data_IF_679690907753
#
_entry.id   IF_679690907753
#
_cell.length_a   1.000
_cell.length_b   1.000
_cell.length_c   1.000
_cell.angle_alpha   90.00
_cell.angle_beta   90.00
_cell.angle_gamma   90.00
#
_symmetry.space_group_name_H-M   'P 1'
#
loop_
_entity.id
_entity.type
_entity.pdbx_description
1 polymer ?
#
# COMPACT_ATOMS: atom_id res chain seq x y z
N UNK A 1 1.09 7.40 17.31
CA UNK A 1 0.26 8.31 16.42
C UNK A 1 -1.11 7.69 17.82
N UNK A 2 -1.85 8.39 18.13
CA UNK A 2 -2.73 8.63 18.21
C UNK A 2 -3.89 8.27 17.75
N UNK A 3 -4.88 7.14 16.86
CA UNK A 3 -5.70 6.94 15.93
C UNK A 3 -6.30 7.84 15.44
N UNK A 4 -6.37 8.36 16.80
CA UNK A 4 -8.19 9.45 16.88
C UNK A 4 -7.43 11.00 16.34
N UNK A 5 -6.95 11.28 16.45
CA UNK A 5 -5.53 12.59 15.77
C UNK A 5 -5.25 12.80 14.75
N UNK A 6 -5.61 11.46 13.85
CA UNK A 6 -5.24 11.56 12.59
C UNK A 6 -6.44 11.93 11.58
N UNK A 7 -6.30 12.85 10.45
CA UNK A 7 -7.25 13.75 10.34
C UNK A 7 -7.02 13.55 8.94
N UNK A 8 -5.65 13.24 8.17
CA UNK A 8 -5.34 13.06 6.84
C UNK A 8 -4.26 11.85 6.78
N UNK A 9 -4.36 11.30 5.89
CA UNK A 9 -3.59 10.43 5.37
C UNK A 9 -3.24 10.60 3.99
N UNK A 10 -1.58 10.35 3.74
CA UNK A 10 -1.04 10.85 2.70
C UNK A 10 -0.27 9.61 1.99
N UNK A 11 -1.10 9.07 0.91
CA UNK A 11 -0.30 7.70 0.41
C UNK A 11 1.30 7.87 -0.59
N UNK A 12 2.09 7.80 -0.85
CA UNK A 12 3.20 7.95 -1.31
C UNK A 12 4.21 7.10 -1.57
N UNK A 13 4.27 7.12 -3.39
CA UNK A 13 4.47 5.77 -4.17
C UNK A 13 5.26 6.05 -5.50
N UNK A 14 5.99 4.99 -5.99
CA UNK A 14 6.34 5.06 -7.29
C UNK A 14 6.00 3.75 -7.82
N UNK A 15 5.24 3.94 -9.55
CA UNK A 15 5.40 2.87 -9.70
C UNK A 15 4.00 1.95 -9.17
N UNK A 16 4.79 0.80 -9.34
CA UNK A 16 3.45 -0.66 -8.70
C UNK A 16 2.91 -0.01 -7.32
N UNK A 17 3.87 0.27 -6.73
CA UNK A 17 3.48 0.95 -5.43
C UNK A 17 2.31 1.71 -5.55
N UNK A 18 2.55 2.77 -6.35
CA UNK A 18 1.93 3.74 -6.19
C UNK A 18 0.24 3.54 -6.58
N UNK A 19 0.13 2.59 -7.42
CA UNK A 19 -0.92 1.73 -7.75
C UNK A 19 -1.62 1.21 -6.73
N UNK A 20 -0.58 0.60 -5.88
CA UNK A 20 -1.46 -0.02 -4.46
C UNK A 20 -2.13 0.94 -3.44
N UNK A 21 -1.47 2.27 -3.72
CA UNK A 21 -2.17 3.35 -2.82
C UNK A 21 -3.10 3.87 -3.24
N UNK A 22 -3.39 3.91 -4.68
CA UNK A 22 -4.84 4.26 -5.65
C UNK A 22 -5.81 2.83 -5.04
N UNK A 23 -5.78 1.64 -5.20
CA UNK A 23 -6.48 0.87 -5.13
C UNK A 23 -6.61 0.90 -3.59
N UNK A 24 -5.80 1.38 -2.63
CA UNK A 24 -6.22 1.84 -0.80
C UNK A 24 -6.99 2.53 -1.02
N UNK A 25 -7.31 4.05 -1.39
CA UNK A 25 -7.66 5.05 -1.39
C UNK A 25 -9.07 4.43 -1.40
N UNK A 26 -9.68 3.58 -2.24
CA UNK A 26 -11.34 3.53 -2.21
C UNK A 26 -11.59 2.86 -0.58
N UNK A 27 -10.57 1.93 0.18
CA UNK A 27 -10.57 1.31 1.07
C UNK A 27 -10.89 2.60 2.09
N UNK A 28 -9.90 3.10 2.38
CA UNK A 28 -10.26 4.27 3.28
C UNK A 28 -11.11 5.58 3.09
N UNK A 29 -11.87 5.58 1.86
CA UNK A 29 -13.04 6.47 1.99
C UNK A 29 -14.13 5.44 2.09
N UNK A 30 -14.38 4.62 1.80
CA UNK A 30 -14.98 3.57 2.50
C UNK A 30 -15.49 3.19 4.24
N UNK A 31 -13.91 2.65 4.93
CA UNK A 31 -14.61 2.28 5.91
C UNK A 31 -14.27 3.42 6.76
N UNK A 32 -13.66 5.13 6.30
CA UNK A 32 -12.94 5.98 7.36
C UNK A 32 -13.71 7.44 7.15
N UNK A 33 -13.19 8.18 8.18
CA UNK A 33 -13.79 9.56 8.01
C UNK A 33 -12.29 10.27 7.79
N UNK A 34 -11.65 9.71 7.45
CA UNK A 34 -10.19 10.13 6.68
C UNK A 34 -9.89 10.80 5.31
N UNK A 35 -9.85 11.92 5.37
CA UNK A 35 -9.37 12.21 4.34
C UNK A 35 -7.52 11.50 3.81
N UNK A 36 -7.68 11.11 2.72
CA UNK A 36 -6.79 10.50 2.02
C UNK A 36 -6.38 11.12 0.82
N UNK A 37 -5.10 11.54 1.00
CA UNK A 37 -4.22 11.55 -0.62
C UNK A 37 -3.48 11.12 -1.35
N UNK A 38 -3.12 10.92 -2.56
CA UNK A 38 -2.47 9.98 -2.78
C UNK A 38 -1.24 11.09 -3.85
N UNK A 39 0.04 10.81 -3.62
CA UNK A 39 0.97 11.49 -4.32
C UNK A 39 2.23 10.66 -5.15
N UNK A 40 2.40 10.75 -5.82
CA UNK A 40 3.38 10.21 -6.79
C UNK A 40 5.02 10.96 -6.36
N UNK A 41 5.81 9.74 -5.73
CA UNK A 41 6.92 10.66 -4.74
C UNK A 41 7.69 11.22 -5.81
N UNK A 42 8.40 11.19 -7.18
CA UNK A 42 8.92 11.74 -8.59
C UNK A 42 8.40 12.79 -8.31
N UNK A 43 7.00 13.80 -8.32
CA UNK A 43 6.38 14.51 -8.16
C UNK A 43 6.07 15.38 -7.11
N UNK A 44 6.00 14.60 -5.68
CA UNK A 44 6.20 15.29 -4.42
C UNK A 44 7.22 16.03 -4.06
N UNK A 45 8.16 15.69 -4.46
CA UNK A 45 9.74 15.98 -4.03
C UNK A 45 9.55 17.64 -4.52
N UNK A 46 8.95 18.05 -5.54
CA UNK A 46 9.05 19.26 -6.51
C UNK A 46 7.77 20.37 -5.79
N UNK A 47 6.88 20.18 -5.31
CA UNK A 47 5.96 20.49 -4.87
C UNK A 47 6.01 21.37 -3.63
N UNK A 48 5.29 22.12 -3.80
CA UNK A 48 5.21 23.12 -2.62
C UNK A 48 4.91 22.91 -1.27
N UNK A 49 4.42 22.12 -0.58
CA UNK A 49 3.35 21.41 0.05
C UNK A 49 3.15 22.29 1.51
N UNK A 50 1.88 22.25 2.31
CA UNK A 50 1.41 22.99 3.46
C UNK A 50 1.92 21.84 4.09
N UNK A 51 2.90 21.48 5.19
CA UNK A 51 2.62 19.98 6.14
C UNK A 51 1.66 20.48 7.47
N UNK A 52 1.00 19.55 8.25
CA UNK A 52 0.13 19.60 8.96
C UNK A 52 0.94 18.44 10.25
N UNK A 53 0.90 18.51 11.36
CA UNK A 53 1.66 17.62 12.48
C UNK A 53 0.24 16.51 12.72
N UNK A 54 -1.18 16.87 12.40
CA UNK A 54 -2.09 16.10 12.33
C UNK A 54 -2.42 14.65 11.23
N UNK A 55 -1.48 15.36 9.87
CA UNK A 55 -1.50 13.89 9.09
C UNK A 55 -0.24 13.05 8.99
N UNK A 56 -0.63 12.20 8.63
CA UNK A 56 0.27 10.97 8.37
C UNK A 56 0.99 10.87 7.52
N UNK A 57 1.69 10.80 6.81
CA UNK A 57 2.37 10.49 5.27
C UNK A 57 3.50 9.19 5.77
N UNK A 58 2.44 8.40 4.32
CA UNK A 58 2.87 6.74 4.49
C UNK A 58 3.71 6.85 3.09
N UNK A 59 5.13 5.95 2.88
CA UNK A 59 5.54 5.94 2.15
C UNK A 59 5.49 4.39 2.04
N UNK A 60 5.15 3.99 0.45
CA UNK A 60 5.19 2.36 0.30
C UNK A 60 6.02 2.48 -1.19
N UNK A 61 6.79 0.90 -0.62
CA UNK A 61 7.93 0.88 -1.97
C UNK A 61 8.56 -0.71 -1.12
N UNK A 62 8.11 -1.51 -2.23
CA UNK A 62 9.06 -3.00 -2.17
C UNK A 62 10.53 -3.18 -1.50
N UNK A 63 10.92 -2.41 -2.54
CA UNK A 63 12.75 -2.38 -2.29
C UNK A 63 13.72 -1.35 -0.63
N UNK A 64 12.17 -0.51 -0.63
CA UNK A 64 13.03 0.58 0.43
C UNK A 64 14.09 1.61 0.34
N UNK A 65 14.37 1.26 -1.35
CA UNK A 65 15.51 2.36 -1.58
C UNK A 65 15.36 3.04 -2.90
N UNK A 66 13.62 3.31 -3.39
CA UNK A 66 13.35 3.76 -4.44
C UNK A 66 13.64 5.28 -3.87
N UNK A 67 14.56 5.80 -4.85
CA UNK A 67 15.39 7.38 -4.77
C UNK A 67 14.38 8.38 -4.15
N UNK A 68 13.18 8.42 -5.40
CA UNK A 68 12.12 9.66 -5.09
C UNK A 68 11.63 9.12 -3.92
N UNK A 69 10.94 8.21 -3.62
CA UNK A 69 10.45 7.64 -1.99
C UNK A 69 11.38 8.07 -1.12
N UNK A 70 12.46 8.11 -0.97
CA UNK A 70 13.46 8.50 0.22
C UNK A 70 13.64 9.74 0.04
N UNK A 71 13.37 10.61 -0.82
CA UNK A 71 13.69 12.04 -0.75
C UNK A 71 12.70 12.73 -0.63
N UNK A 72 11.33 12.03 -1.05
CA UNK A 72 10.54 12.56 -0.66
C UNK A 72 9.87 12.30 1.57
N UNK A 73 10.40 11.40 1.64
CA UNK A 73 10.33 11.00 2.98
C UNK A 73 11.11 12.38 3.68
N UNK A 74 12.79 12.21 3.40
CA UNK A 74 13.11 13.68 3.72
C UNK A 74 12.77 14.32 4.11
N UNK A 75 12.05 14.96 2.91
CA UNK A 75 11.33 16.02 3.01
C UNK A 75 10.52 16.39 4.45
N UNK A 76 9.51 15.62 4.67
CA UNK A 76 8.70 14.86 6.13
C UNK A 76 9.45 15.12 7.04
N UNK A 77 10.26 14.79 7.17
CA UNK A 77 11.16 14.61 7.83
C UNK A 77 11.92 16.33 8.56
N UNK A 78 12.25 16.58 7.73
CA UNK A 78 12.79 18.02 7.57
C UNK A 78 12.14 18.86 7.95
N UNK A 79 10.49 18.53 7.51
CA UNK A 79 9.13 19.22 8.36
C UNK A 79 8.32 19.00 9.52
N UNK A 80 9.32 18.22 10.49
CA UNK A 80 9.07 17.25 11.26
C UNK A 80 7.57 16.68 11.68
N UNK A 81 7.18 15.98 10.42
CA UNK A 81 5.77 15.67 10.16
C UNK A 81 5.97 13.87 10.69
N UNK A 82 4.76 13.55 11.11
CA UNK A 82 4.63 11.61 10.96
C UNK A 82 4.82 11.37 9.81
N UNK A 83 5.46 10.38 9.81
CA UNK A 83 5.81 9.16 9.18
C UNK A 83 5.93 7.69 9.25
N UNK A 84 5.59 6.89 8.28
CA UNK A 84 5.02 5.74 8.20
C UNK A 84 5.53 5.13 6.89
N UNK A 85 6.22 4.05 6.72
CA UNK A 85 6.53 3.05 5.84
C UNK A 85 6.24 1.63 5.59
N UNK A 86 5.81 1.18 4.71
CA UNK A 86 5.56 -0.10 4.19
C UNK A 86 6.46 -0.60 3.38
N UNK A 87 6.98 -1.95 3.28
CA UNK A 87 8.33 -2.54 2.64
C UNK A 87 8.89 -3.40 3.00
N UNK A 88 9.06 -4.03 2.14
CA UNK A 88 9.34 -5.73 2.10
C UNK A 88 11.08 -5.65 2.77
N UNK A 89 12.15 -5.16 2.34
CA UNK A 89 13.04 -4.55 3.13
C UNK A 89 13.58 -4.01 4.41
N UNK A 90 13.06 -4.29 5.37
CA UNK A 90 12.93 -3.64 6.94
C UNK A 90 14.50 -3.13 7.11
N UNK A 91 15.10 -3.46 6.50
CA UNK A 91 16.81 -3.24 6.62
C UNK A 91 17.27 -1.94 5.72
N UNK A 92 16.32 -1.34 5.00
CA UNK A 92 16.21 -0.01 3.98
C UNK A 92 16.44 1.43 4.34
N UNK A 93 16.65 2.42 3.74
CA UNK A 93 17.02 3.22 3.88
C UNK A 93 15.68 4.03 4.23
N UNK A 94 14.49 3.92 3.48
CA UNK A 94 13.04 4.19 3.74
C UNK A 94 12.56 3.76 5.77
N UNK A 95 13.02 2.76 5.43
CA UNK A 95 12.40 1.95 6.46
C UNK A 95 13.15 2.41 8.39
N UNK A 96 15.02 2.77 7.80
CA UNK A 96 15.46 3.28 8.88
C UNK A 96 15.39 4.77 9.27
N UNK A 97 14.78 5.04 8.40
CA UNK A 97 14.64 6.83 8.20
C UNK A 97 12.59 6.92 9.14
N UNK A 98 12.22 6.21 8.69
CA UNK A 98 10.21 6.59 9.00
C UNK A 98 10.17 6.57 10.44
N UNK A 99 9.21 6.95 11.00
CA UNK A 99 8.71 6.67 12.30
C UNK A 99 8.64 5.31 12.96
N UNK A 100 7.27 5.03 12.07
CA UNK A 100 7.11 3.53 11.82
C UNK A 100 7.23 2.71 11.05
N UNK A 101 7.43 1.62 10.70
CA UNK A 101 7.59 0.84 9.56
C UNK A 101 6.48 -0.53 9.94
N UNK A 102 6.07 -0.75 8.71
CA UNK A 102 5.22 -1.97 8.45
C UNK A 102 5.71 -2.54 7.66
N UNK A 103 5.94 -3.87 8.00
CA UNK A 103 6.99 -4.94 6.99
C UNK A 103 5.72 -5.79 6.12
N UNK A 104 6.03 -5.93 4.81
CA UNK A 104 5.43 -6.62 3.78
C UNK A 104 5.18 -8.19 3.92
N UNK A 105 6.33 -8.48 4.59
CA UNK A 105 6.58 -10.17 4.23
C UNK A 105 6.40 -11.07 2.72
N UNK A 106 6.38 -10.16 2.05
CA UNK A 106 6.54 -11.11 0.70
C UNK A 106 7.92 -11.84 0.40
N UNK A 107 8.53 -11.75 0.72
CA UNK A 107 10.05 -12.78 0.73
C UNK A 107 10.77 -12.11 -0.62
N UNK A 108 12.14 -12.14 -0.74
CA UNK A 108 13.04 -11.91 -2.11
C UNK A 108 11.78 -11.80 -2.89
N UNK A 109 11.70 -10.77 -3.71
CA UNK A 109 11.31 -10.53 -5.18
C UNK A 109 12.38 -10.26 -6.25
N UNK A 110 12.51 -11.38 -6.94
CA UNK A 110 13.54 -11.02 -7.90
C UNK A 110 12.53 -10.91 -9.68
N UNK A 111 12.98 -9.60 -10.04
CA UNK A 111 12.02 -9.14 -11.26
C UNK A 111 11.80 -7.52 -10.99
N UNK A 112 11.85 -7.17 -12.06
CA UNK A 112 11.81 -5.49 -12.16
C UNK A 112 10.19 -5.24 -11.68
N UNK A 113 9.03 -5.70 -12.75
CA UNK A 113 7.80 -6.04 -12.12
C UNK A 113 7.30 -6.88 -11.13
N UNK A 114 6.77 -5.64 -10.03
CA UNK A 114 6.47 -6.18 -8.90
C UNK A 114 4.93 -7.06 -8.84
N UNK A 115 5.16 -7.84 -8.31
CA UNK A 115 3.73 -9.06 -8.46
C UNK A 115 3.28 -9.36 -6.61
N UNK A 116 3.91 -9.93 -6.31
CA UNK A 116 3.59 -10.18 -5.03
C UNK A 116 4.04 -9.18 -3.48
N UNK A 117 4.90 -8.52 -4.14
CA UNK A 117 4.84 -7.28 -2.80
C UNK A 117 3.65 -6.02 -3.19
N UNK A 118 3.37 -6.54 -4.75
CA UNK A 118 1.71 -5.28 -4.68
C UNK A 118 0.88 -5.86 -3.72
N UNK A 119 0.69 -6.80 -3.92
CA UNK A 119 -0.48 -7.78 -3.36
C UNK A 119 -0.42 -7.64 -2.03
N UNK A 120 0.88 -7.73 -0.80
CA UNK A 120 1.11 -7.42 0.50
C UNK A 120 1.29 -6.19 0.39
N UNK A 121 1.25 -4.65 -0.23
CA UNK A 121 1.11 -3.78 0.15
C UNK A 121 -0.28 -3.36 -0.12
N UNK A 122 -1.09 -3.98 -0.87
CA UNK A 122 -2.48 -3.68 -1.08
C UNK A 122 -3.07 -4.40 0.53
N UNK A 123 -2.63 -5.54 0.98
CA UNK A 123 -3.04 -6.30 2.20
C UNK A 123 -2.78 -5.48 3.47
N UNK A 124 -1.57 -4.96 3.38
CA UNK A 124 -1.17 -3.71 4.44
C UNK A 124 -1.91 -2.45 4.77
N UNK A 125 -2.10 -1.83 3.44
CA UNK A 125 -3.01 -0.95 3.58
C UNK A 125 -4.59 -1.18 3.39
N UNK A 126 -5.14 -2.39 3.30
CA UNK A 126 -6.28 -2.38 3.63
C UNK A 126 -6.62 -2.87 5.12
N UNK A 127 -5.34 -3.35 5.58
CA UNK A 127 -5.55 -3.50 6.97
C UNK A 127 -5.45 -2.54 8.19
N UNK A 128 -4.13 -1.63 7.41
CA UNK A 128 -4.04 -0.15 8.27
C UNK A 128 -6.01 0.85 7.78
N UNK A 129 -6.35 0.67 6.83
CA UNK A 129 -7.86 1.20 6.65
C UNK A 129 -8.78 0.14 7.57
N UNK A 130 -8.79 -0.56 8.15
CA UNK A 130 -10.02 -1.81 8.48
C UNK A 130 -9.41 -1.41 10.66
N UNK A 131 -8.34 -1.13 10.36
CA UNK A 131 -7.84 -0.84 12.30
C UNK A 131 -8.27 0.31 12.21
N UNK A 132 -7.58 1.58 11.42
CA UNK A 132 -8.27 2.61 11.90
C UNK A 132 -9.66 2.89 11.49
N UNK A 133 -10.50 2.47 11.12
CA UNK A 133 -12.11 2.38 10.86
C UNK A 133 -12.49 1.71 12.44
N UNK A 134 -12.06 0.68 12.51
CA UNK A 134 -12.51 0.10 14.37
C UNK A 134 -11.94 1.36 15.16
N UNK A 135 -10.28 1.56 15.34
CA UNK A 135 -10.03 2.38 16.20
C UNK A 135 -11.00 4.11 16.34
N UNK A 136 -11.06 4.65 15.71
CA UNK A 136 -12.26 5.81 15.15
C UNK A 136 -13.38 5.74 15.54
N UNK A 137 -13.48 3.99 15.74
CA UNK A 137 -15.16 3.64 15.81
C UNK A 137 -16.46 4.66 14.37
N UNK A 138 -15.58 4.17 13.25
CA UNK A 138 -16.50 4.34 12.03
C UNK A 138 -17.15 3.57 11.84
N UNK A 139 -16.92 2.44 11.80
CA UNK A 139 -17.55 1.06 11.55
C UNK A 139 -18.17 0.03 13.20
N UNK A 140 -19.09 -0.63 13.01
CA UNK A 140 -19.52 -1.25 13.92
C UNK A 140 -18.48 -2.40 14.20
N UNK A 141 -18.66 -3.10 15.21
CA UNK A 141 -17.70 -3.79 15.57
C UNK A 141 -18.10 -5.06 15.39
N UNK A 142 -19.18 -5.69 14.78
CA UNK A 142 -19.78 -6.70 14.31
C UNK A 142 -18.93 -6.55 12.51
N UNK A 143 -19.30 -5.86 11.63
CA UNK A 143 -18.64 -5.26 10.34
C UNK A 143 -17.36 -5.54 10.52
N UNK A 144 -16.43 -5.00 11.18
CA UNK A 144 -14.84 -5.19 11.50
C UNK A 144 -14.81 -6.20 12.09
N UNK A 145 -15.42 -7.41 12.95
CA UNK A 145 -15.22 -9.13 12.72
C UNK A 145 -15.06 -9.57 11.75
N UNK A 146 -16.83 -9.17 10.62
CA UNK A 146 -16.87 -10.11 9.72
C UNK A 146 -15.80 -9.40 8.72
N UNK A 147 -15.30 -8.52 8.72
CA UNK A 147 -14.32 -7.98 7.32
C UNK A 147 -13.04 -8.84 7.40
N UNK A 148 -12.34 -8.28 9.07
CA UNK A 148 -11.17 -9.67 9.52
C UNK A 148 -11.36 -10.79 9.00
N UNK A 149 -12.40 -11.77 9.47
CA UNK A 149 -13.07 -12.94 9.26
C UNK A 149 -12.70 -13.26 7.37
N UNK A 150 -13.44 -12.44 6.96
CA UNK A 150 -13.34 -12.76 4.89
C UNK A 150 -12.09 -12.28 4.78
N UNK A 151 -11.14 -11.28 5.43
CA UNK A 151 -9.82 -10.75 4.82
C UNK A 151 -8.52 -12.54 5.34
N UNK A 152 -8.80 -12.81 6.35
CA UNK A 152 -8.65 -14.63 7.10
C UNK A 152 -8.82 -15.26 5.76
N UNK A 153 -9.41 -15.56 4.96
CA UNK A 153 -10.04 -16.39 4.01
C UNK A 153 -9.73 -16.37 2.14
N UNK A 154 -9.02 -15.08 2.46
CA UNK A 154 -8.51 -13.97 1.00
C UNK A 154 -7.36 -15.51 0.72
N UNK A 155 -6.56 -15.91 1.17
CA UNK A 155 -5.33 -17.24 0.80
C UNK A 155 -5.98 -18.15 0.23
N UNK A 156 -6.81 -19.04 1.34
CA UNK A 156 -7.63 -19.85 0.61
C UNK A 156 -8.48 -19.69 -0.61
N UNK A 157 -9.03 -18.68 -0.91
CA UNK A 157 -9.74 -18.18 -2.12
C UNK A 157 -8.96 -17.68 -3.01
N UNK A 158 -7.81 -17.19 -3.26
CA UNK A 158 -6.54 -17.61 -4.06
C UNK A 158 -5.98 -18.94 -3.95
N UNK A 159 -6.21 -19.64 -3.55
CA UNK A 159 -5.66 -21.25 -4.09
C UNK A 159 -6.72 -21.59 -4.65
N UNK A 160 -7.57 -21.66 -4.56
CA UNK A 160 -8.81 -22.34 -5.12
C UNK A 160 -8.99 -21.74 -6.60
N UNK A 161 -8.62 -20.35 -6.70
CA UNK A 161 -8.82 -19.61 -7.97
C UNK A 161 -7.47 -20.13 -9.05
N UNK A 162 -6.34 -20.16 -7.91
CA UNK A 162 -5.48 -20.72 -9.00
C UNK A 162 -5.09 -22.22 -9.96
N UNK A 163 -5.79 -23.08 -8.96
CA UNK A 163 -6.22 -24.05 -9.39
C UNK A 163 -7.31 -24.48 -10.49
N UNK A 164 -8.17 -23.53 -10.25
CA UNK A 164 -9.23 -23.35 -11.06
C UNK A 164 -9.20 -22.72 -12.29
N UNK A 165 -8.07 -22.40 -12.37
CA UNK A 165 -8.40 -20.73 -13.70
C UNK A 165 -6.33 -21.11 -14.52
N UNK A 166 -6.26 -22.45 -14.05
CA UNK A 166 -4.68 -22.91 -14.71
C UNK A 166 -4.77 -23.62 -16.16
N UNK A 167 -5.62 -24.32 -16.27
CA UNK A 167 -6.08 -24.75 -17.80
C UNK A 167 -6.76 -23.85 -18.77
N UNK A 168 -7.69 -22.80 -18.29
CA UNK A 168 -7.85 -21.74 -18.74
C UNK A 168 -6.90 -20.72 -19.67
N UNK A 169 -5.44 -20.49 -18.23
CA UNK A 169 -4.77 -19.49 -18.77
C UNK A 169 -3.51 -20.18 -19.89
N UNK A 170 -3.38 -21.91 -19.56
CA UNK A 170 -2.82 -22.33 -20.69
C UNK A 170 -3.69 -22.09 -21.83
N UNK A 171 -4.83 -22.11 -22.18
CA UNK A 171 -5.68 -22.10 -23.28
C UNK A 171 -5.77 -20.57 -23.92
N UNK A 172 -5.58 -19.56 -23.31
CA UNK A 172 -5.54 -18.18 -23.38
C UNK A 172 -3.83 -18.31 -24.12
N UNK A 173 -2.94 -18.13 -23.13
CA UNK A 173 -1.36 -18.03 -23.51
C UNK A 173 -0.89 -18.69 -24.61
N UNK A 174 -1.64 -20.15 -25.14
CA UNK A 174 -1.37 -20.28 -26.65
C UNK A 174 -1.92 -19.88 -27.21
N UNK A 175 -3.21 -19.11 -27.22
CA UNK A 175 -3.99 -18.22 -28.17
C UNK A 175 -2.85 -16.45 -28.87
N UNK A 176 -2.46 -16.53 -27.87
CA UNK A 176 -2.08 -14.88 -27.64
C UNK A 176 -0.29 -15.06 -27.74
N UNK A 177 0.50 -16.32 -27.81
CA UNK A 177 1.66 -16.45 -27.81
C UNK A 177 2.72 -16.34 -28.85
N UNK A 178 1.78 -15.70 -30.03
CA UNK A 178 2.12 -14.61 -31.23
C UNK A 178 2.33 -13.33 -31.14
N UNK A 179 1.54 -12.99 -30.14
CA UNK A 179 1.65 -11.29 -29.92
C UNK A 179 2.84 -11.11 -29.59
N UNK A 180 3.00 -9.66 -29.94
CA UNK A 180 4.46 -9.20 -29.53
C UNK A 180 3.99 -8.36 -28.04
N UNK A 181 2.82 -7.50 -28.09
CA UNK A 181 2.26 -6.58 -27.55
C UNK A 181 0.66 -6.93 -27.00
N UNK A 182 0.80 -6.36 -25.52
CA UNK A 182 -0.91 -6.20 -25.24
C UNK A 182 -1.05 -5.14 -24.21
N UNK A 183 -2.21 -4.83 -24.37
CA UNK A 183 -2.74 -3.39 -23.55
C UNK A 183 -3.73 -3.92 -22.56
N UNK A 184 -3.73 -3.63 -21.42
CA UNK A 184 -4.02 -3.68 -20.21
C UNK A 184 -5.64 -2.35 -19.79
#
# INVERSE_FOLDING_TARGET
>A
IKPEKINKIVLIGCGTAYHSCLVAKYWFEELTTIDVEIDIASEFRYRKLKFNSNNLYVFVSQSGETADTAAALDICKKNKVKTCSIVNAVESTIARNSDWVLPIHAGPEIGVASTKAFTGQVTLLTMMALSLAHKKGTIPKSDYSRLLAEFENVPSKIEKLLKSCDEQCKLIANKIAHANNALY
#
